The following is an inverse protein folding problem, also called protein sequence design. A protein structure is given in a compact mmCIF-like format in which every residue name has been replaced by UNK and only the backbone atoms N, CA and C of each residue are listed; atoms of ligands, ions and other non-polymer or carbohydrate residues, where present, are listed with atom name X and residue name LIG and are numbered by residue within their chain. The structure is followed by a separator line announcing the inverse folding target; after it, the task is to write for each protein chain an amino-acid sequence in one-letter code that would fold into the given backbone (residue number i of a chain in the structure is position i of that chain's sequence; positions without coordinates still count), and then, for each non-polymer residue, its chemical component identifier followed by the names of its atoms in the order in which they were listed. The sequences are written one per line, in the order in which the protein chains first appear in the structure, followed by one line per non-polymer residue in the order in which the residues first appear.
data_IF_219831279906
#
_entry.id   IF_219831279906
#
_cell.length_a   1.000
_cell.length_b   1.000
_cell.length_c   1.000
_cell.angle_alpha   90.00
_cell.angle_beta   90.00
_cell.angle_gamma   90.00
#
_symmetry.space_group_name_H-M   'P 1'
#
loop_
_entity.id
_entity.type
_entity.pdbx_description
1 polymer ?
#
# COMPACT_ATOMS: atom_id res chain seq x y z
N UNK A 1 22.49 21.45 14.57
CA UNK A 1 21.35 21.18 13.32
C UNK A 1 19.72 20.41 14.17
N UNK A 2 19.19 20.90 13.96
CA UNK A 2 17.70 20.44 14.15
C UNK A 2 17.53 18.84 13.47
N UNK A 3 17.18 17.95 14.24
CA UNK A 3 16.66 16.53 13.59
C UNK A 3 15.44 16.89 12.46
N UNK A 4 16.14 16.23 11.57
CA UNK A 4 15.16 16.10 10.23
C UNK A 4 13.88 15.57 11.21
N UNK A 5 12.32 16.15 10.27
CA UNK A 5 11.21 16.07 10.48
C UNK A 5 11.05 14.29 9.86
N UNK A 6 10.61 13.56 10.72
CA UNK A 6 10.85 12.01 9.99
C UNK A 6 9.91 11.59 8.96
N UNK A 7 8.71 12.46 8.89
CA UNK A 7 8.00 12.45 7.51
C UNK A 7 8.83 12.70 6.61
N UNK A 8 9.77 14.08 6.18
CA UNK A 8 10.50 14.69 5.44
C UNK A 8 11.22 13.77 4.83
N UNK A 9 12.26 13.20 6.05
CA UNK A 9 13.03 11.75 6.03
C UNK A 9 12.57 10.69 5.12
N UNK A 10 11.51 10.16 5.50
CA UNK A 10 11.30 8.66 5.34
C UNK A 10 10.56 9.23 3.91
N UNK A 11 9.58 10.03 3.33
CA UNK A 11 9.64 10.62 1.81
C UNK A 11 10.52 10.61 0.76
N UNK A 12 11.48 11.91 1.20
CA UNK A 12 13.20 11.72 0.74
C UNK A 12 13.34 10.35 0.26
N UNK A 13 13.77 9.46 1.36
CA UNK A 13 14.20 8.04 1.15
C UNK A 13 13.18 7.04 -0.14
N UNK A 14 11.59 7.66 0.48
CA UNK A 14 10.81 6.76 -0.70
C UNK A 14 11.02 7.24 -2.25
N UNK A 15 11.68 8.99 -2.43
CA UNK A 15 11.68 9.23 -3.49
C UNK A 15 13.01 8.55 -4.43
N UNK A 16 13.98 8.42 -3.39
CA UNK A 16 15.52 7.97 -3.58
C UNK A 16 15.01 6.45 -4.11
N UNK A 17 14.77 5.49 -3.54
CA UNK A 17 14.80 3.96 -3.49
C UNK A 17 13.48 4.07 -5.05
N UNK A 18 12.74 4.80 -5.38
CA UNK A 18 11.89 4.63 -6.76
C UNK A 18 12.83 5.02 -7.72
N UNK A 19 13.88 6.18 -7.53
CA UNK A 19 14.69 6.24 -8.91
C UNK A 19 15.68 5.10 -9.09
N UNK A 20 15.88 4.33 -8.47
CA UNK A 20 16.91 3.12 -7.86
C UNK A 20 18.10 3.44 -7.25
N UNK A 21 18.40 4.32 -6.33
CA UNK A 21 19.25 5.11 -5.71
C UNK A 21 19.39 4.20 -4.12
N UNK A 22 20.51 4.09 -3.77
CA UNK A 22 20.87 3.17 -2.37
C UNK A 22 20.61 4.30 -1.67
N UNK A 23 19.97 3.60 -0.39
CA UNK A 23 19.41 4.75 1.01
C UNK A 23 20.10 3.79 2.00
N UNK A 24 20.30 4.81 2.77
CA UNK A 24 20.93 3.93 4.53
C UNK A 24 20.18 3.64 5.24
N UNK A 25 19.56 3.37 5.85
CA UNK A 25 18.39 2.83 7.11
C UNK A 25 19.44 2.30 8.35
N UNK A 26 19.18 3.33 9.02
CA UNK A 26 19.97 3.12 10.35
C UNK A 26 19.20 2.96 11.77
N UNK A 27 19.72 2.67 13.02
CA UNK A 27 18.90 2.99 14.32
C UNK A 27 20.35 3.46 15.16
N UNK A 28 20.03 3.43 16.41
CA UNK A 28 20.84 3.69 17.31
C UNK A 28 22.68 2.87 17.60
N UNK A 29 22.37 2.04 17.00
CA UNK A 29 23.05 0.74 17.22
C UNK A 29 24.11 0.33 15.47
N UNK A 30 23.23 0.04 14.41
CA UNK A 30 23.91 -0.44 13.10
C UNK A 30 23.22 0.48 12.23
N UNK A 31 23.81 0.06 10.67
CA UNK A 31 23.39 1.09 9.53
C UNK A 31 23.14 -0.23 8.43
N UNK A 32 22.33 -0.36 7.95
CA UNK A 32 22.45 -1.39 6.67
C UNK A 32 22.70 0.32 4.82
N UNK A 33 22.81 -0.43 3.94
CA UNK A 33 22.62 0.11 2.96
C UNK A 33 21.64 -0.90 2.14
N UNK A 34 20.77 0.13 1.79
CA UNK A 34 19.23 -1.13 0.88
C UNK A 34 19.57 -0.35 -0.47
N UNK A 35 19.23 -1.33 -1.47
CA UNK A 35 18.79 -1.13 -2.45
C UNK A 35 17.48 -1.61 -2.86
N UNK A 36 16.25 -0.97 -3.47
CA UNK A 36 15.23 -1.60 -3.83
C UNK A 36 15.14 -2.91 -4.94
N UNK A 37 14.99 -4.17 -4.87
CA UNK A 37 14.96 -4.90 -5.89
C UNK A 37 14.37 -4.26 -7.21
N UNK A 38 12.88 -4.00 -7.27
CA UNK A 38 12.42 -3.35 -8.38
C UNK A 38 13.58 -2.20 -9.30
N UNK A 39 14.81 -1.57 -8.70
CA UNK A 39 15.48 -1.35 -8.96
C UNK A 39 17.18 -1.77 -9.61
N UNK A 40 17.12 -2.74 -9.59
CA UNK A 40 18.10 -3.69 -9.56
C UNK A 40 18.54 -3.81 -10.76
N UNK A 41 19.99 -3.64 -10.77
CA UNK A 41 20.61 -3.50 -12.01
C UNK A 41 22.39 -4.48 -11.49
N UNK A 42 22.95 -5.18 -12.58
CA UNK A 42 24.43 -5.31 -12.56
C UNK A 42 25.63 -4.44 -11.76
N UNK A 43 25.36 -3.04 -11.90
CA UNK A 43 25.95 -1.78 -11.76
C UNK A 43 25.57 -1.27 -10.44
N UNK A 44 24.15 -1.83 -9.86
CA UNK A 44 23.53 -1.43 -8.58
C UNK A 44 24.20 -2.27 -7.90
N UNK A 45 24.39 -3.62 -7.92
CA UNK A 45 24.74 -4.60 -7.10
C UNK A 45 26.07 -4.12 -7.24
N UNK A 46 26.82 -4.29 -8.10
CA UNK A 46 27.97 -4.35 -7.82
C UNK A 46 28.52 -3.16 -7.08
N UNK A 47 27.66 -1.74 -7.08
CA UNK A 47 28.23 -0.68 -6.06
C UNK A 47 27.39 -0.86 -4.86
N UNK A 48 26.69 -1.48 -4.34
CA UNK A 48 26.61 -2.58 -3.18
C UNK A 48 27.43 -2.83 -2.29
N UNK A 49 27.72 -3.97 -3.23
CA UNK A 49 28.77 -4.84 -2.83
C UNK A 49 29.75 -4.35 -2.22
N UNK A 50 30.53 -3.24 -3.16
CA UNK A 50 31.82 -1.84 -3.37
C UNK A 50 31.53 -1.48 -2.06
N UNK A 51 30.19 -1.09 -1.25
CA UNK A 51 30.18 -0.24 -0.50
C UNK A 51 29.98 -0.65 0.91
N UNK A 52 29.44 -1.92 0.69
CA UNK A 52 29.27 -2.70 2.47
C UNK A 52 30.36 -3.47 2.65
N UNK A 53 30.41 -3.59 3.89
CA UNK A 53 31.31 -4.77 4.31
C UNK A 53 31.38 -6.27 4.71
N UNK A 54 29.93 -6.40 4.04
CA UNK A 54 30.07 -7.88 3.61
C UNK A 54 29.20 -8.19 2.36
N UNK A 55 29.12 -9.38 2.54
CA UNK A 55 28.32 -9.91 1.24
C UNK A 55 26.66 -9.34 1.37
N UNK A 56 25.87 -8.92 -0.12
CA UNK A 56 24.60 -8.26 0.68
C UNK A 56 23.87 -9.90 0.50
N UNK A 57 22.53 -9.68 1.42
CA UNK A 57 21.27 -10.35 1.79
C UNK A 57 20.45 -9.62 0.55
N UNK A 58 19.10 -10.51 0.66
CA UNK A 58 17.80 -10.20 0.26
C UNK A 58 17.17 -10.28 1.57
N UNK A 59 16.37 -9.53 2.29
CA UNK A 59 15.38 -8.87 2.53
C UNK A 59 13.85 -9.10 1.83
N UNK A 60 13.32 -10.14 2.49
CA UNK A 60 11.94 -9.95 1.86
C UNK A 60 10.42 -10.69 2.62
N UNK A 61 9.07 -10.46 2.60
CA UNK A 61 8.14 -11.07 3.75
C UNK A 61 8.32 -12.25 3.13
N UNK A 62 8.13 -12.84 4.52
CA UNK A 62 8.04 -14.45 4.58
C UNK A 62 6.55 -14.99 4.19
N UNK A 63 5.55 -14.40 3.81
CA UNK A 63 4.81 -14.98 2.98
C UNK A 63 5.08 -15.22 1.22
N UNK A 64 5.95 -14.51 1.21
CA UNK A 64 6.42 -14.67 -0.62
C UNK A 64 7.69 -16.17 -0.13
N UNK A 65 8.75 -16.13 0.44
CA UNK A 65 9.55 -17.41 1.14
C UNK A 65 8.74 -18.50 1.41
N UNK A 66 7.56 -18.33 1.87
CA UNK A 66 6.30 -19.61 2.21
C UNK A 66 6.19 -19.90 0.95
N UNK A 67 5.68 -19.18 0.28
CA UNK A 67 5.04 -19.59 -1.04
C UNK A 67 6.17 -20.01 -2.25
N UNK A 68 7.06 -19.50 -2.05
CA UNK A 68 8.40 -20.18 -2.88
C UNK A 68 8.67 -21.69 -2.23
N UNK A 69 8.30 -22.29 -1.21
CA UNK A 69 8.26 -23.55 -0.83
C UNK A 69 9.75 -23.59 0.14
N UNK A 70 11.08 -22.53 0.02
CA UNK A 70 12.08 -22.06 1.01
C UNK A 70 11.77 -22.72 2.25
N UNK A 71 10.96 -21.93 2.92
CA UNK A 71 10.53 -21.86 4.27
C UNK A 71 9.37 -21.84 4.61
N UNK A 72 8.71 -22.36 5.68
CA UNK A 72 7.27 -22.19 6.07
C UNK A 72 7.13 -21.95 7.92
N UNK A 73 7.80 -21.29 8.11
CA UNK A 73 8.31 -20.28 8.65
C UNK A 73 7.04 -19.51 9.15
N UNK A 74 6.57 -19.03 10.12
CA UNK A 74 5.51 -17.79 10.20
C UNK A 74 6.53 -16.33 10.63
N UNK A 75 7.31 -16.35 9.67
CA UNK A 75 8.14 -14.53 9.68
C UNK A 75 7.31 -14.03 9.05
N UNK A 76 7.61 -12.39 9.54
CA UNK A 76 6.57 -11.64 8.54
C UNK A 76 7.84 -11.16 7.83
N UNK A 77 8.75 -11.13 8.22
CA UNK A 77 10.08 -10.85 7.20
C UNK A 77 11.34 -12.08 6.85
N UNK A 78 11.58 -12.25 6.11
CA UNK A 78 12.78 -12.98 6.01
C UNK A 78 14.39 -12.65 5.48
N UNK A 79 15.18 -13.04 5.73
CA UNK A 79 16.59 -12.62 5.23
C UNK A 79 17.12 -13.78 4.27
N UNK A 80 17.42 -13.70 3.51
CA UNK A 80 18.21 -14.73 2.66
C UNK A 80 19.67 -14.35 2.13
N UNK A 81 20.36 -15.53 2.63
CA UNK A 81 21.84 -15.56 2.52
C UNK A 81 22.53 -16.58 1.72
N UNK A 82 23.67 -16.04 0.87
CA UNK A 82 24.33 -17.37 0.18
C UNK A 82 25.52 -17.08 0.42
N UNK A 83 26.65 -18.11 1.08
CA UNK A 83 27.99 -17.68 1.13
C UNK A 83 28.44 -17.69 -0.01
N UNK A 84 28.40 -17.40 -1.39
CA UNK A 84 29.12 -17.09 -2.55
C UNK A 84 28.66 -15.65 -3.12
N UNK A 85 27.23 -15.48 -2.29
CA UNK A 85 26.79 -14.06 -2.39
C UNK A 85 25.43 -14.40 -3.51
N UNK A 86 24.07 -13.61 -3.35
CA UNK A 86 23.16 -14.35 -4.38
C UNK A 86 23.28 -13.52 -5.83
N UNK A 87 23.29 -14.49 -6.47
CA UNK A 87 22.93 -13.71 -8.05
C UNK A 87 21.93 -13.06 -8.45
N UNK A 88 22.09 -12.41 -9.49
CA UNK A 88 20.78 -11.24 -10.36
C UNK A 88 19.82 -12.47 -10.63
N UNK A 89 19.69 -13.46 -11.59
CA UNK A 89 18.62 -14.36 -11.25
C UNK A 89 17.86 -15.17 -10.45
N UNK A 90 18.84 -15.26 -9.08
CA UNK A 90 18.46 -16.04 -8.41
C UNK A 90 17.63 -14.56 -7.24
N UNK A 91 17.46 -13.33 -7.32
CA UNK A 91 17.05 -12.37 -6.86
C UNK A 91 15.65 -12.18 -7.64
N UNK A 92 16.07 -12.01 -8.95
CA UNK A 92 14.38 -11.38 -9.96
C UNK A 92 14.12 -12.97 -9.71
N UNK A 93 13.92 -14.38 -9.47
CA UNK A 93 13.87 -15.07 -9.61
C UNK A 93 12.54 -15.15 -8.00
N UNK A 94 13.48 -15.24 -7.37
CA UNK A 94 13.04 -14.93 -5.56
C UNK A 94 11.96 -13.72 -5.50
N UNK A 95 12.37 -12.84 -5.62
CA UNK A 95 11.39 -10.98 -5.78
C UNK A 95 10.23 -11.33 -6.76
N UNK A 96 10.49 -11.53 -8.13
CA UNK A 96 9.66 -11.27 -8.95
C UNK A 96 8.54 -12.46 -9.55
N UNK A 97 7.38 -12.61 -9.08
CA UNK A 97 6.53 -13.99 -9.56
C UNK A 97 6.34 -14.01 -10.83
N UNK A 98 6.47 -12.65 -11.78
CA UNK A 98 6.18 -13.00 -13.12
C UNK A 98 7.48 -13.45 -13.49
N UNK A 99 8.61 -13.51 -13.24
CA UNK A 99 10.01 -14.19 -13.58
C UNK A 99 10.00 -15.57 -13.58
N UNK A 100 8.52 -15.91 -12.81
CA UNK A 100 8.82 -17.76 -12.79
C UNK A 100 8.59 -18.47 -14.26
N UNK A 101 8.50 -18.08 -15.46
CA UNK A 101 8.85 -18.58 -16.76
C UNK A 101 10.65 -18.89 -16.73
N UNK A 102 11.45 -18.33 -15.97
CA UNK A 102 12.60 -19.04 -15.81
C UNK A 102 12.36 -20.09 -15.65
N UNK A 103 13.92 -21.26 -15.70
CA UNK A 103 14.10 -22.18 -15.39
C UNK A 103 14.76 -21.89 -13.76
N UNK A 104 14.23 -22.69 -12.62
CA UNK A 104 14.49 -22.34 -11.30
C UNK A 104 15.65 -22.45 -11.69
N UNK A 105 16.86 -21.48 -10.58
CA UNK A 105 18.25 -21.41 -10.34
C UNK A 105 18.33 -22.24 -9.15
N UNK A 106 19.64 -22.67 -8.77
CA UNK A 106 19.32 -23.72 -8.07
C UNK A 106 19.87 -22.90 -6.62
N UNK A 107 18.87 -23.27 -5.61
CA UNK A 107 18.68 -22.43 -3.87
C UNK A 107 19.29 -23.60 -3.66
N UNK A 108 20.46 -24.02 -3.72
CA UNK A 108 21.49 -24.80 -2.95
C UNK A 108 21.93 -24.39 -1.62
N UNK A 109 22.48 -24.31 -0.69
CA UNK A 109 22.98 -23.84 0.31
C UNK A 109 22.44 -22.12 0.75
N UNK A 110 21.15 -21.96 0.10
CA UNK A 110 20.22 -20.84 0.85
C UNK A 110 20.01 -20.96 2.12
N UNK A 111 20.81 -20.21 3.16
CA UNK A 111 20.16 -19.39 3.92
C UNK A 111 19.21 -18.81 4.42
N UNK A 112 18.30 -18.80 5.40
CA UNK A 112 17.21 -18.06 5.62
C UNK A 112 16.68 -17.65 7.24
N UNK A 113 17.00 -16.51 7.61
CA UNK A 113 16.80 -16.42 9.25
C UNK A 113 15.72 -15.29 9.02
N UNK A 114 15.91 -14.98 10.62
CA UNK A 114 14.57 -14.24 11.12
C UNK A 114 15.06 -12.28 10.82
N UNK A 115 14.41 -11.74 9.75
CA UNK A 115 14.62 -10.14 10.16
C UNK A 115 14.51 -9.57 11.24
N UNK A 116 15.56 -9.00 11.66
CA UNK A 116 15.36 -7.91 12.70
C UNK A 116 14.74 -6.45 12.42
N UNK A 117 14.32 -5.78 13.76
CA UNK A 117 13.82 -4.46 13.20
C UNK A 117 14.42 -3.31 12.09
N UNK A 118 15.50 -3.41 12.10
CA UNK A 118 16.15 -2.57 10.86
C UNK A 118 15.77 -3.42 9.28
N UNK A 119 16.26 -4.74 9.31
CA UNK A 119 16.25 -5.39 8.22
C UNK A 119 14.70 -5.37 7.95
N UNK A 120 13.47 -5.69 8.94
CA UNK A 120 12.33 -5.22 8.67
C UNK A 120 11.83 -3.81 8.03
N UNK A 121 12.28 -2.52 8.77
CA UNK A 121 12.21 -1.47 8.26
C UNK A 121 12.68 -1.56 6.76
N UNK A 122 13.52 -2.11 5.93
CA UNK A 122 14.23 -1.57 4.65
C UNK A 122 12.67 -3.02 3.45
N UNK A 123 12.05 -3.76 3.86
CA UNK A 123 11.07 -4.29 3.35
C UNK A 123 10.13 -2.94 3.83
N UNK A 124 9.22 -2.37 4.87
CA UNK A 124 8.82 -1.47 5.17
C UNK A 124 8.59 0.08 4.08
N UNK A 125 10.15 0.18 4.15
CA UNK A 125 10.19 1.65 2.85
C UNK A 125 10.24 0.88 1.92
N UNK A 126 10.03 -0.37 0.80
CA UNK A 126 9.92 -0.54 -0.23
C UNK A 126 8.34 -0.95 -0.24
N UNK A 127 7.26 -1.32 0.58
CA UNK A 127 6.25 -1.22 0.73
C UNK A 127 5.75 0.49 0.50
N UNK A 128 6.04 0.55 0.87
CA UNK A 128 5.66 2.74 1.47
C UNK A 128 6.01 3.28 0.06
N UNK A 129 7.06 2.66 -0.91
CA UNK A 129 7.59 3.58 -1.88
C UNK A 129 6.62 2.61 -3.28
N UNK A 130 5.86 1.70 -2.89
CA UNK A 130 4.91 0.73 -3.76
C UNK A 130 6.11 -0.14 -4.73
N UNK A 131 7.01 -0.29 -4.23
CA UNK A 131 7.98 -1.39 -4.90
C UNK A 131 7.62 -3.00 -4.30
N UNK A 132 7.97 -3.47 -5.08
CA UNK A 132 8.14 -5.28 -4.62
C UNK A 132 8.56 -4.96 -2.81
N UNK A 133 7.89 -5.33 -1.98
CA UNK A 133 8.41 -5.67 -0.32
C UNK A 133 9.57 -6.28 -0.64
N UNK A 134 10.52 -6.40 -1.23
CA UNK A 134 11.96 -6.86 -1.37
C UNK A 134 12.75 -6.11 -1.56
N UNK A 135 13.95 -6.27 -0.82
CA UNK A 135 15.37 -5.20 -0.94
C UNK A 135 16.36 -6.23 -1.12
N UNK A 136 18.02 -5.93 -1.38
CA UNK A 136 19.34 -6.35 -1.23
C UNK A 136 19.95 -5.20 0.02
N UNK A 137 20.40 -5.45 0.95
CA UNK A 137 20.84 -5.34 2.31
C UNK A 137 22.57 -5.45 2.55
N UNK A 138 23.31 -4.28 2.73
CA UNK A 138 24.64 -5.21 3.02
C UNK A 138 24.88 -3.99 4.27
N UNK A 139 25.58 -4.42 5.62
CA UNK A 139 26.07 -4.09 6.39
C UNK A 139 26.99 -2.77 6.34
N UNK A 140 27.30 -1.42 6.77
CA UNK A 140 28.19 -0.68 6.04
C UNK A 140 28.31 0.40 7.19
N UNK A 141 29.52 1.17 7.14
CA UNK A 141 29.88 2.02 8.22
C UNK A 141 29.39 3.42 8.06
N UNK A 142 28.91 4.39 8.61
CA UNK A 142 28.40 6.06 8.35
C UNK A 142 29.13 6.41 7.08
N UNK A 143 28.36 6.37 5.90
CA UNK A 143 28.97 7.47 4.60
C UNK A 143 28.48 8.69 4.41
N UNK A 144 28.99 9.74 4.59
CA UNK A 144 28.56 11.07 4.51
C UNK A 144 27.39 11.24 3.72
N UNK A 145 27.39 10.65 2.26
CA UNK A 145 26.62 11.52 0.83
C UNK A 145 25.58 10.46 0.48
N UNK A 146 25.32 9.14 1.62
CA UNK A 146 24.03 8.34 0.96
C UNK A 146 23.01 8.60 2.15
N UNK A 147 21.77 9.01 1.25
CA UNK A 147 20.59 9.34 2.05
C UNK A 147 20.52 8.48 2.57
N UNK A 148 19.53 8.90 3.98
CA UNK A 148 19.60 8.24 5.18
C UNK A 148 18.67 8.69 5.54
N UNK A 149 17.29 7.16 6.61
CA UNK A 149 16.69 7.16 6.99
C UNK A 149 16.77 6.39 8.61
N UNK A 150 16.28 7.04 9.30
CA UNK A 150 15.77 6.28 10.61
C UNK A 150 14.75 5.53 10.33
N UNK A 151 15.47 3.80 11.12
CA UNK A 151 14.36 2.75 10.98
C UNK A 151 13.06 3.05 12.04
N UNK A 152 12.94 3.89 13.00
CA UNK A 152 11.79 4.54 13.55
C UNK A 152 11.06 5.53 12.93
N UNK A 153 11.39 6.28 12.22
CA UNK A 153 10.60 7.15 11.17
C UNK A 153 9.67 6.50 10.48
N UNK A 154 10.62 5.58 10.10
CA UNK A 154 9.91 4.50 8.66
C UNK A 154 8.65 3.87 9.59
N UNK A 155 8.77 3.25 10.77
CA UNK A 155 7.92 2.33 11.58
C UNK A 155 6.38 3.62 11.98
N UNK A 156 6.99 4.64 11.60
CA UNK A 156 5.95 5.57 12.08
C UNK A 156 5.14 6.39 11.34
N UNK A 157 5.57 6.44 10.00
CA UNK A 157 5.37 7.37 8.94
C UNK A 157 3.98 7.16 8.36
N UNK A 158 3.25 6.16 8.68
CA UNK A 158 1.95 6.23 8.31
C UNK A 158 1.10 6.91 9.24
N UNK A 159 0.71 6.72 10.22
CA UNK A 159 0.99 7.07 11.38
C UNK A 159 0.89 8.39 11.74
N UNK A 160 2.46 9.06 11.54
CA UNK A 160 2.23 10.73 11.26
C UNK A 160 1.73 11.40 10.43
N UNK A 161 1.85 10.51 9.56
CA UNK A 161 1.18 11.11 7.87
C UNK A 161 0.07 11.37 8.14
N UNK A 162 -0.98 10.07 8.82
CA UNK A 162 -2.33 10.50 8.67
C UNK A 162 -2.59 11.54 9.82
N UNK A 163 -1.96 11.62 10.91
CA UNK A 163 -2.41 12.66 11.98
C UNK A 163 -2.01 14.03 11.55
N UNK A 164 -0.91 14.37 9.91
CA UNK A 164 -0.40 15.66 9.69
C UNK A 164 -1.56 16.03 8.50
N UNK A 165 -2.45 15.34 8.47
CA UNK A 165 -3.72 16.11 7.23
C UNK A 165 -3.58 17.10 7.62
N UNK A 166 -3.99 18.37 6.52
CA UNK A 166 -4.35 19.57 6.44
C UNK A 166 -5.44 19.62 5.12
N UNK A 167 -6.92 20.19 5.48
CA UNK A 167 -7.50 21.06 4.02
C UNK A 167 -6.40 21.92 3.57
N UNK A 168 -6.13 21.46 2.33
CA UNK A 168 -5.19 22.42 1.23
C UNK A 168 -6.03 23.29 0.25
N UNK A 169 -7.08 22.80 0.01
CA UNK A 169 -8.05 23.32 -0.88
C UNK A 169 -9.79 22.76 -0.92
N UNK A 170 -10.71 23.57 -1.15
CA UNK A 170 -11.99 23.50 -1.67
C UNK A 170 -12.42 24.26 -2.79
N UNK A 171 -13.83 23.81 -3.53
CA UNK A 171 -14.09 23.68 -4.55
C UNK A 171 -15.74 23.50 -4.68
N UNK A 172 -16.44 24.00 -5.43
CA UNK A 172 -17.63 23.57 -5.89
C UNK A 172 -17.13 22.82 -7.38
N UNK A 173 -18.03 21.70 -7.41
CA UNK A 173 -17.76 20.60 -8.42
C UNK A 173 -19.08 20.21 -8.95
N UNK A 174 -19.63 20.97 -9.48
CA UNK A 174 -21.33 19.98 -10.10
C UNK A 174 -20.92 18.40 -11.04
N UNK A 175 -21.51 17.40 -10.02
CA UNK A 175 -21.47 15.92 -10.84
C UNK A 175 -22.23 16.06 -11.49
N UNK A 176 -22.70 14.97 -12.31
CA UNK A 176 -23.72 14.36 -13.13
C UNK A 176 -25.11 14.34 -12.86
N UNK A 177 -24.58 13.57 -11.04
CA UNK A 177 -25.49 12.98 -10.22
C UNK A 177 -25.93 13.63 -8.98
N UNK A 178 -24.73 14.36 -9.08
CA UNK A 178 -24.95 15.63 -7.17
C UNK A 178 -24.45 17.14 -8.13
N UNK A 179 -25.32 17.94 -8.36
CA UNK A 179 -25.10 19.36 -8.77
C UNK A 179 -24.72 20.37 -7.96
N UNK A 180 -24.81 19.85 -6.21
CA UNK A 180 -24.54 20.32 -4.84
C UNK A 180 -23.29 19.52 -4.17
N UNK A 181 -22.15 19.37 -4.77
CA UNK A 181 -20.94 18.59 -5.07
C UNK A 181 -20.18 19.61 -4.32
N UNK A 182 -19.12 19.15 -3.58
CA UNK A 182 -17.63 20.24 -3.14
C UNK A 182 -17.13 19.17 -3.19
N UNK A 183 -15.52 19.54 -3.68
CA UNK A 183 -14.40 18.88 -3.51
C UNK A 183 -13.20 19.29 -2.63
N UNK A 184 -13.03 18.85 -1.59
CA UNK A 184 -11.91 18.83 -0.93
C UNK A 184 -10.72 18.57 -0.68
N UNK A 185 -9.79 19.11 -0.64
CA UNK A 185 -8.39 18.20 -1.06
C UNK A 185 -7.16 18.35 0.42
N UNK A 186 -6.80 17.08 0.79
CA UNK A 186 -6.30 16.97 2.03
C UNK A 186 -5.05 16.36 1.80
N UNK A 187 -3.77 17.23 2.19
CA UNK A 187 -2.07 16.56 2.13
C UNK A 187 -1.92 16.42 3.68
N UNK A 188 -1.11 15.58 3.68
CA UNK A 188 -0.07 15.39 4.80
C UNK A 188 1.04 16.66 5.27
N UNK A 189 1.48 16.94 5.83
CA UNK A 189 2.61 18.44 6.37
C UNK A 189 3.58 18.07 5.26
N UNK A 190 4.28 16.92 4.96
CA UNK A 190 5.73 15.66 4.10
C UNK A 190 5.40 16.79 2.58
N UNK A 191 3.95 16.38 2.18
CA UNK A 191 3.72 16.89 1.00
C UNK A 191 3.47 15.74 -0.06
N UNK A 192 2.96 14.41 0.85
CA UNK A 192 3.00 13.67 0.67
C UNK A 192 1.76 13.06 -0.43
N UNK A 193 0.74 12.09 -0.80
CA UNK A 193 0.03 11.96 -1.65
C UNK A 193 -1.34 12.66 -0.72
N UNK A 194 -2.02 12.83 -1.78
CA UNK A 194 -3.21 13.60 -1.29
C UNK A 194 -4.59 12.93 -1.50
N UNK A 195 -5.40 13.14 -0.92
CA UNK A 195 -6.68 12.31 -0.35
C UNK A 195 -8.03 13.91 -1.01
N UNK A 196 -9.24 13.02 -1.26
CA UNK A 196 -9.62 13.56 -1.49
C UNK A 196 -11.36 13.26 -0.79
N UNK A 197 -12.11 14.51 -0.18
CA UNK A 197 -13.57 14.30 0.33
C UNK A 197 -14.65 14.74 -1.16
N UNK A 198 -15.58 14.37 -1.42
CA UNK A 198 -16.28 14.83 -2.53
C UNK A 198 -18.05 14.50 -1.34
N UNK A 199 -18.35 16.01 -0.89
CA UNK A 199 -19.38 16.51 -0.35
C UNK A 199 -20.24 16.73 -1.28
N UNK A 200 -21.47 15.61 -0.89
CA UNK A 200 -22.61 16.21 -1.51
C UNK A 200 -23.64 16.70 -0.49
N UNK A 201 -24.43 17.97 -1.07
CA UNK A 201 -25.12 18.44 -0.61
C UNK A 201 -24.56 18.82 1.39
N UNK A 202 -25.90 19.35 1.76
CA UNK A 202 -25.44 20.00 3.39
C UNK A 202 -25.01 19.10 4.15
N UNK A 203 -24.21 18.76 5.08
CA UNK A 203 -23.92 18.16 6.05
C UNK A 203 -24.25 18.88 7.44
N UNK A 204 -25.20 17.75 8.19
CA UNK A 204 -25.67 17.92 9.51
C UNK A 204 -24.68 16.95 10.29
N UNK A 205 -23.74 17.65 10.62
CA UNK A 205 -22.78 16.72 11.48
C UNK A 205 -23.11 16.09 13.05
N UNK A 206 -24.52 16.71 13.50
CA UNK A 206 -24.71 16.34 14.65
C UNK A 206 -25.30 15.00 14.18
N UNK A 207 -25.98 14.47 13.07
CA UNK A 207 -26.71 13.09 12.70
C UNK A 207 -25.45 12.46 12.13
N UNK A 208 -25.94 10.96 12.16
CA UNK A 208 -24.60 10.25 11.98
C UNK A 208 -24.55 10.50 10.00
N UNK A 209 -23.64 10.67 9.48
CA UNK A 209 -23.78 10.97 8.12
C UNK A 209 -23.21 9.86 7.15
N UNK A 210 -23.69 10.05 5.81
CA UNK A 210 -23.90 8.38 5.22
C UNK A 210 -22.47 8.98 4.61
N UNK A 211 -21.80 7.98 4.24
CA UNK A 211 -20.47 7.76 4.28
C UNK A 211 -19.97 6.52 3.34
N UNK A 212 -19.23 7.01 2.48
CA UNK A 212 -18.71 6.14 1.73
C UNK A 212 -16.74 5.93 1.32
N UNK A 213 -15.99 5.09 2.16
CA UNK A 213 -14.73 5.08 1.63
C UNK A 213 -14.86 4.26 0.75
N UNK A 214 -14.19 5.20 -0.93
CA UNK A 214 -13.76 3.98 -2.01
C UNK A 214 -12.26 4.59 -2.20
N UNK A 215 -11.37 3.30 -2.38
CA UNK A 215 -10.32 3.34 -2.66
C UNK A 215 -9.71 3.81 -4.56
N UNK A 216 -9.25 4.68 -4.63
CA UNK A 216 -8.68 4.63 -5.74
C UNK A 216 -8.93 3.35 -7.06
N UNK A 217 -9.27 3.92 -7.83
CA UNK A 217 -9.01 2.49 -8.58
C UNK A 217 -9.13 3.16 -10.20
N UNK A 218 -7.57 3.53 -10.49
CA UNK A 218 -7.53 4.19 -11.92
C UNK A 218 -8.43 3.58 -13.59
N UNK A 219 -8.24 1.75 -13.29
CA UNK A 219 -8.84 1.62 -14.38
C UNK A 219 -10.32 1.08 -14.13
N UNK A 220 -10.41 0.93 -13.07
CA UNK A 220 -12.87 1.14 -13.05
C UNK A 220 -13.09 2.81 -12.78
N UNK A 221 -12.61 3.41 -12.03
CA UNK A 221 -13.00 4.74 -12.04
C UNK A 221 -13.11 5.66 -13.14
N UNK A 222 -11.52 5.49 -14.19
CA UNK A 222 -11.17 6.35 -14.72
C UNK A 222 -11.93 6.05 -16.20
N UNK A 223 -11.05 4.79 -16.70
CA UNK A 223 -10.97 4.12 -17.94
C UNK A 223 -12.27 2.98 -18.27
N UNK A 224 -12.96 2.90 -17.32
CA UNK A 224 -14.12 1.59 -17.30
C UNK A 224 -13.88 0.60 -17.35
N UNK A 225 -12.92 -0.01 -16.94
CA UNK A 225 -12.37 -1.48 -17.14
C UNK A 225 -13.48 -2.15 -16.08
N UNK A 226 -13.90 -3.16 -17.15
CA UNK A 226 -14.60 -4.36 -17.03
C UNK A 226 -14.70 -5.46 -15.95
N UNK A 227 -13.21 -5.44 -15.06
CA UNK A 227 -12.43 -6.35 -14.02
C UNK A 227 -12.97 -6.18 -13.07
N UNK A 228 -13.64 -4.73 -12.28
CA UNK A 228 -13.78 -4.56 -11.38
C UNK A 228 -15.23 -4.04 -11.55
N UNK A 229 -16.30 -3.54 -10.11
CA UNK A 229 -16.99 -2.91 -10.09
C UNK A 229 -16.87 -1.43 -9.48
N UNK A 230 -15.32 -0.72 -9.48
CA UNK A 230 -15.38 0.65 -8.77
C UNK A 230 -16.05 1.70 -9.61
N UNK A 231 -15.82 2.00 -10.67
CA UNK A 231 -16.30 2.86 -11.39
C UNK A 231 -18.02 2.90 -11.09
N UNK A 232 -18.65 2.09 -11.06
CA UNK A 232 -19.83 1.75 -10.60
C UNK A 232 -20.52 2.14 -9.45
N UNK A 233 -19.46 1.62 -8.57
CA UNK A 233 -19.66 1.69 -6.80
C UNK A 233 -19.06 3.41 -6.54
N UNK A 234 -18.12 4.23 -7.03
CA UNK A 234 -17.94 4.98 -7.27
C UNK A 234 -19.36 6.43 -7.86
N UNK A 235 -19.60 6.00 -8.80
CA UNK A 235 -21.05 6.86 -9.58
C UNK A 235 -21.83 6.69 -8.45
N UNK A 236 -22.37 5.56 -8.40
CA UNK A 236 -23.25 5.03 -7.85
C UNK A 236 -23.52 5.63 -6.07
N UNK A 237 -22.50 5.49 -5.11
CA UNK A 237 -21.97 5.93 -3.89
C UNK A 237 -22.73 7.64 -4.22
N UNK A 238 -22.13 8.52 -4.85
CA UNK A 238 -22.64 9.91 -5.50
C UNK A 238 -24.12 10.26 -5.59
N UNK A 239 -24.63 9.09 -6.96
CA UNK A 239 -26.21 9.21 -6.74
C UNK A 239 -27.09 8.87 -5.84
N UNK A 240 -26.60 7.94 -5.24
CA UNK A 240 -26.91 7.60 -3.36
C UNK A 240 -27.16 8.45 -2.66
N UNK A 241 -26.48 9.30 -2.01
CA UNK A 241 -26.12 10.17 -1.58
C UNK A 241 -26.72 11.42 -1.75
N UNK A 242 -26.58 12.15 -3.03
CA UNK A 242 -27.46 12.88 -3.58
C UNK A 242 -29.63 12.59 -3.18
N UNK A 243 -29.75 11.37 -3.44
CA UNK A 243 -31.12 10.68 -3.07
C UNK A 243 -31.53 11.29 -1.69
N UNK A 244 -30.61 10.57 -0.95
CA UNK A 244 -30.33 11.43 0.76
C UNK A 244 -30.35 12.23 1.13
N UNK A 245 -30.22 12.86 0.21
CA UNK A 245 -29.93 14.72 0.56
C UNK A 245 -28.41 15.07 0.94
N UNK A 246 -27.85 14.08 1.29
CA UNK A 246 -26.28 14.07 1.56
C UNK A 246 -25.37 13.44 2.36
N UNK A 247 -24.44 13.51 1.75
CA UNK A 247 -23.42 12.26 2.16
C UNK A 247 -21.83 12.61 1.79
N UNK A 248 -21.10 11.84 2.55
CA UNK A 248 -19.30 12.07 1.83
C UNK A 248 -18.64 10.89 1.49
N UNK A 249 -18.35 11.23 0.47
CA UNK A 249 -17.49 9.86 -0.56
C UNK A 249 -16.08 10.43 -0.42
N UNK A 250 -15.02 9.45 0.53
CA UNK A 250 -13.69 9.55 0.57
C UNK A 250 -13.01 8.77 -0.48
N UNK A 251 -12.06 9.45 -1.04
CA UNK A 251 -11.90 9.19 -2.41
C UNK A 251 -10.17 8.97 -1.92
N UNK A 252 -9.77 7.99 -1.07
CA UNK A 252 -8.57 7.50 -0.93
C UNK A 252 -7.23 7.14 -1.98
N UNK A 253 -6.12 7.69 -2.00
CA UNK A 253 -5.33 7.25 -3.05
C UNK A 253 -4.37 6.42 -2.49
N UNK A 254 -4.88 4.79 -2.60
CA UNK A 254 -4.37 3.66 -2.34
C UNK A 254 -4.87 2.42 -2.92
N UNK A 255 -4.31 2.52 -4.48
CA UNK A 255 -4.63 2.27 -5.74
C UNK A 255 -4.24 0.40 -5.20
N UNK A 256 -4.81 -0.44 -5.82
CA UNK A 256 -4.66 -1.22 -5.88
C UNK A 256 -4.74 -2.09 -4.51
N UNK A 257 -5.52 -1.84 -3.56
CA UNK A 257 -5.90 -2.13 -2.07
C UNK A 257 -4.79 -1.32 -1.29
N UNK A 258 -3.56 -0.47 -1.59
CA UNK A 258 -2.89 0.10 -1.11
C UNK A 258 -1.21 -0.60 -1.73
N UNK A 259 -1.27 -1.67 -2.65
CA UNK A 259 0.02 -2.09 -3.27
C UNK A 259 0.55 -0.98 -4.42
N UNK A 260 -0.50 0.20 -4.72
CA UNK A 260 -0.20 1.32 -6.19
C UNK A 260 -0.63 0.47 -7.22
N UNK A 261 -1.02 1.81 -8.72
CA UNK A 261 -1.19 0.69 -9.68
C UNK A 261 -0.13 -0.02 -10.57
N UNK A 262 1.14 0.16 -10.34
CA UNK A 262 2.47 -0.87 -11.12
C UNK A 262 2.28 -2.51 -10.57
N UNK A 263 2.10 -2.58 -8.88
CA UNK A 263 1.78 -3.83 -8.30
C UNK A 263 0.44 -4.59 -8.85
N UNK A 264 -0.62 -3.63 -8.51
CA UNK A 264 -1.87 -4.20 -9.53
C UNK A 264 -1.93 -4.55 -10.78
N UNK A 265 -1.35 -4.21 -11.71
CA UNK A 265 -0.82 -4.92 -13.39
C UNK A 265 -0.33 -6.04 -13.17
N UNK A 266 0.79 -6.28 -12.65
CA UNK A 266 1.39 -7.37 -11.93
C UNK A 266 0.55 -8.32 -11.66
N UNK A 267 -0.38 -7.91 -10.32
CA UNK A 267 -1.59 -8.66 -10.08
C UNK A 267 -2.63 -9.38 -10.91
N UNK A 268 -2.96 -8.67 -11.93
CA UNK A 268 -3.12 -8.79 -12.99
C UNK A 268 -3.01 -10.11 -14.04
N UNK A 269 -1.70 -10.03 -14.09
CA UNK A 269 -0.89 -10.77 -14.94
C UNK A 269 -0.86 -12.45 -14.33
N UNK A 270 -0.76 -12.06 -13.25
CA UNK A 270 -0.84 -13.19 -11.95
C UNK A 270 -2.29 -13.99 -12.35
N UNK A 271 -3.24 -13.39 -11.92
CA UNK A 271 -4.96 -13.64 -12.29
C UNK A 271 -5.07 -14.11 -13.61
N UNK A 272 -4.37 -13.50 -14.62
CA UNK A 272 -4.49 -14.45 -16.03
C UNK A 272 -3.80 -15.90 -16.25
N UNK A 273 -2.82 -15.78 -14.79
CA UNK A 273 -2.32 -17.26 -15.08
C UNK A 273 -2.48 -17.74 -14.45
N UNK A 274 -4.51 -17.94 -13.75
CA UNK A 274 -4.97 -18.41 -13.10
C UNK A 274 -5.10 -18.21 -11.17
N UNK A 275 -4.29 -17.46 -10.75
CA UNK A 275 -4.54 -17.16 -9.19
C UNK A 275 -5.65 -15.82 -8.83
N UNK A 276 -6.26 -15.90 -7.90
CA UNK A 276 -7.16 -14.86 -7.23
C UNK A 276 -6.69 -14.20 -7.21
N UNK A 277 -7.52 -13.15 -6.46
CA UNK A 277 -6.64 -11.82 -6.14
C UNK A 277 -6.02 -11.53 -4.82
N UNK A 278 -6.25 -12.20 -4.13
CA UNK A 278 -6.09 -12.71 -2.74
C UNK A 278 -4.85 -13.05 -3.01
N UNK A 279 -4.42 -14.60 -3.40
CA UNK A 279 -3.55 -14.94 -3.80
C UNK A 279 -2.40 -14.11 -4.61
N UNK A 280 -2.47 -13.08 -6.18
CA UNK A 280 -1.99 -12.16 -6.56
C UNK A 280 -1.46 -11.50 -5.46
N UNK A 281 -1.59 -10.90 -4.57
CA UNK A 281 -0.71 -9.97 -3.95
C UNK A 281 -0.24 -10.27 -2.54
N UNK A 282 -0.41 -11.94 -2.56
CA UNK A 282 0.23 -12.80 -1.87
C UNK A 282 1.85 -13.30 -2.52
N UNK A 283 1.47 -14.04 -3.81
CA UNK A 283 2.41 -13.74 -4.67
C UNK A 283 3.59 -12.46 -4.87
N UNK A 284 2.95 -11.70 -4.88
CA UNK A 284 3.96 -10.43 -4.75
C UNK A 284 4.52 -10.08 -3.89
N UNK A 285 4.60 -10.99 -2.59
CA UNK A 285 5.07 -10.38 -1.13
C UNK A 285 4.21 -9.48 -0.03
N UNK A 286 3.08 -9.25 -0.68
CA UNK A 286 1.92 -8.15 0.28
C UNK A 286 1.04 -8.99 0.82
N UNK A 287 0.58 -8.30 1.82
CA UNK A 287 -0.59 -8.59 2.28
C UNK A 287 -1.64 -8.73 1.87
N UNK A 288 -2.70 -9.48 2.03
CA UNK A 288 -4.44 -9.23 1.14
C UNK A 288 -4.72 -7.99 1.28
N UNK A 289 -4.75 -6.97 2.08
CA UNK A 289 -5.28 -5.76 2.12
C UNK A 289 -3.72 -4.76 3.01
N UNK A 290 -3.69 -4.16 2.25
CA UNK A 290 -2.21 -2.66 2.71
C UNK A 290 -3.04 -1.80 3.26
N UNK A 291 -3.98 -1.55 3.11
CA UNK A 291 -4.89 -0.12 2.98
C UNK A 291 -4.63 0.45 5.05
N UNK A 292 -4.69 1.86 5.10
CA UNK A 292 -4.65 2.16 6.09
C UNK A 292 -5.48 3.41 5.99
N UNK A 293 -6.81 2.92 6.93
CA UNK A 293 -7.97 3.58 7.55
C UNK A 293 -7.16 4.84 7.82
N UNK A 294 -6.96 5.14 8.61
CA UNK A 294 -6.47 6.40 9.61
C UNK A 294 -6.34 7.49 9.23
N UNK A 295 -5.99 8.10 7.52
CA UNK A 295 -6.58 9.60 7.17
C UNK A 295 -7.58 9.25 6.83
N UNK A 296 -8.75 8.01 6.55
CA UNK A 296 -9.81 8.60 6.57
C UNK A 296 -11.05 9.48 7.49
N UNK A 297 -10.48 8.17 8.79
CA UNK A 297 -11.07 8.87 10.26
C UNK A 297 -10.16 10.37 10.63
N UNK A 298 -9.25 10.80 10.16
CA UNK A 298 -8.68 11.79 9.95
C UNK A 298 -9.28 13.02 9.28
N UNK A 299 -9.63 12.73 8.24
CA UNK A 299 -10.02 13.59 7.59
C UNK A 299 -11.99 13.66 8.04
N UNK A 300 -12.78 12.81 8.19
CA UNK A 300 -13.54 13.08 8.74
C UNK A 300 -13.66 13.69 10.25
N UNK A 301 -12.92 13.43 10.96
CA UNK A 301 -12.52 14.73 12.51
C UNK A 301 -12.45 15.68 11.58
N UNK A 302 -12.01 16.16 10.24
CA UNK A 302 -11.30 17.32 9.97
C UNK A 302 -12.83 18.47 9.53
N UNK A 303 -13.66 17.32 8.68
CA UNK A 303 -14.76 17.87 8.40
C UNK A 303 -15.61 18.48 9.71
N UNK A 304 -15.50 17.47 11.02
CA UNK A 304 -16.38 17.30 11.90
C UNK A 304 -17.24 16.29 12.26
N UNK A 305 -16.57 15.33 11.56
CA UNK A 305 -18.00 14.07 11.53
C UNK A 305 -17.62 12.55 12.18
N UNK A 306 -18.01 12.17 13.30
CA UNK A 306 -17.41 11.08 14.29
C UNK A 306 -18.52 10.36 14.17
N UNK A 307 -19.48 10.27 13.59
CA UNK A 307 -20.89 9.52 13.66
C UNK A 307 -21.44 9.07 11.79
N UNK A 308 -20.70 7.78 11.54
CA UNK A 308 -20.94 7.62 10.41
C UNK A 308 -22.32 6.51 9.79
N UNK A 309 -22.87 6.44 8.81
CA UNK A 309 -23.57 5.46 8.21
C UNK A 309 -23.02 4.87 7.32
N UNK A 310 -22.24 3.92 6.92
CA UNK A 310 -20.73 3.31 6.52
C UNK A 310 -21.29 2.65 5.04
N UNK A 311 -21.48 3.03 4.07
CA UNK A 311 -21.88 2.49 2.64
C UNK A 311 -20.61 1.43 2.42
N UNK A 312 -20.72 0.32 3.09
CA UNK A 312 -19.70 -0.78 2.56
C UNK A 312 -20.57 -2.30 2.77
N UNK A 313 -20.31 -3.43 1.71
CA UNK A 313 -20.16 -4.82 1.61
C UNK A 313 -19.31 -5.35 2.73
N UNK A 314 -18.37 -4.56 2.84
CA UNK A 314 -17.23 -5.04 3.86
C UNK A 314 -17.05 -5.05 5.42
N UNK A 315 -17.17 -6.24 5.72
CA UNK A 315 -17.56 -6.02 7.78
C UNK A 315 -16.25 -5.33 8.11
N UNK A 316 -14.93 -5.68 7.38
CA UNK A 316 -13.94 -5.58 8.25
C UNK A 316 -13.42 -3.90 7.90
N UNK A 317 -13.87 -3.12 6.67
CA UNK A 317 -14.27 -1.62 6.52
C UNK A 317 -14.79 -1.01 7.93
N UNK A 318 -15.93 -1.70 8.48
CA UNK A 318 -17.10 -1.49 9.65
C UNK A 318 -15.38 -1.33 11.26
N UNK A 319 -15.04 -2.45 11.17
CA UNK A 319 -14.16 -2.57 12.09
C UNK A 319 -12.99 -2.00 12.04
N UNK A 320 -12.80 -1.40 10.92
CA UNK A 320 -11.15 -1.06 10.99
C UNK A 320 -11.16 0.74 11.04
N UNK A 321 -12.85 1.00 10.45
CA UNK A 321 -12.69 2.72 11.23
C UNK A 321 -13.61 2.90 12.28
N UNK A 322 -13.87 1.96 13.15
CA UNK A 322 -14.22 1.88 14.17
C UNK A 322 -12.80 2.07 15.02
N UNK A 323 -11.94 1.13 14.82
CA UNK A 323 -10.34 1.09 15.38
C UNK A 323 -9.78 2.29 15.65
N UNK A 324 -10.08 3.12 14.30
CA UNK A 324 -10.02 4.88 14.30
C UNK A 324 -10.29 5.74 14.98
N UNK A 325 -11.71 5.03 15.53
CA UNK A 325 -12.11 6.09 16.52
C UNK A 325 -13.35 7.01 16.03
N UNK A 326 -13.98 6.58 14.81
CA UNK A 326 -14.94 7.03 14.33
C UNK A 326 -16.49 5.89 14.42
N UNK A 327 -17.15 6.09 15.36
CA UNK A 327 -18.38 5.52 15.30
C UNK A 327 -19.26 5.02 14.37
N UNK A 328 -19.28 3.88 13.76
CA UNK A 328 -20.04 3.43 12.30
C UNK A 328 -21.25 2.74 13.36
N UNK A 329 -22.23 3.38 13.30
CA UNK A 329 -23.94 3.28 13.73
C UNK A 329 -24.41 2.55 12.55
N UNK A 330 -24.48 2.31 11.47
CA UNK A 330 -25.02 1.55 10.94
C UNK A 330 -23.78 1.12 9.58
N UNK A 331 -24.30 -0.22 9.06
CA UNK A 331 -23.39 -1.02 8.16
C UNK A 331 -24.62 -0.22 7.08
N UNK A 332 -24.62 0.30 5.54
CA UNK A 332 -25.26 0.37 4.54
C UNK A 332 -24.74 -0.58 3.06
N UNK A 333 -25.42 -1.71 2.88
CA UNK A 333 -25.68 -1.87 1.70
C UNK A 333 -24.90 -1.57 0.62
N UNK A 334 -23.73 -1.58 -0.45
CA UNK A 334 -23.79 -0.95 -1.85
C UNK A 334 -23.17 -1.69 -2.50
N UNK A 335 -24.48 -2.77 -3.34
CA UNK A 335 -24.21 -3.61 -4.04
C UNK A 335 -24.44 -2.81 -5.54
N UNK A 336 -24.12 -3.67 -6.70
CA UNK A 336 -24.16 -3.55 -8.06
C UNK A 336 -23.88 -4.52 -8.82
N UNK A 337 -25.05 -4.29 -9.98
CA UNK A 337 -24.46 -5.91 -10.67
C UNK A 337 -23.03 -6.52 -11.22
N UNK A 338 -23.33 -7.69 -10.77
CA UNK A 338 -21.98 -8.23 -11.41
C UNK A 338 -22.10 -8.17 -13.36
N UNK A 339 -20.81 -8.38 -13.89
CA UNK A 339 -20.87 -8.36 -15.38
C UNK A 339 -20.09 -9.96 -15.53
N UNK A 340 -20.29 -10.60 -16.56
CA UNK A 340 -19.29 -11.60 -17.53
C UNK A 340 -17.84 -11.96 -16.76
N UNK A 341 -17.52 -10.40 -17.01
CA UNK A 341 -15.94 -9.92 -16.66
C UNK A 341 -15.20 -10.12 -15.00
N UNK A 342 -16.22 -9.53 -14.17
CA UNK A 342 -15.85 -10.04 -12.93
C UNK A 342 -16.72 -10.50 -11.71
N UNK A 343 -17.15 -11.51 -12.49
CA UNK A 343 -17.85 -11.74 -11.68
C UNK A 343 -17.46 -12.86 -10.35
N UNK A 344 -16.49 -13.57 -11.28
CA UNK A 344 -15.22 -14.80 -10.62
C UNK A 344 -14.42 -13.65 -9.70
N UNK A 345 -14.76 -12.22 -10.02
CA UNK A 345 -13.36 -11.44 -8.82
C UNK A 345 -14.81 -11.22 -7.37
N UNK A 346 -15.93 -11.11 -7.60
CA UNK A 346 -17.03 -10.89 -6.41
C UNK A 346 -17.01 -11.91 -6.08
N UNK A 347 -16.70 -13.39 -6.40
CA UNK A 347 -16.93 -14.84 -5.73
C UNK A 347 -15.76 -14.65 -4.99
N UNK A 348 -14.91 -14.32 -5.26
CA UNK A 348 -13.28 -14.11 -4.77
C UNK A 348 -13.71 -13.12 -3.41
N UNK A 349 -13.88 -12.02 -3.74
CA UNK A 349 -14.36 -11.05 -2.28
C UNK A 349 -15.32 -11.41 -1.61
N UNK A 350 -16.19 -12.25 -1.90
CA UNK A 350 -17.38 -12.95 -0.91
C UNK A 350 -16.78 -14.21 -0.15
N UNK A 351 -16.16 -15.07 -0.89
CA UNK A 351 -15.50 -16.18 -0.30
C UNK A 351 -14.26 -15.82 1.05
N UNK A 352 -13.13 -15.32 0.36
CA UNK A 352 -11.89 -14.84 0.83
C UNK A 352 -11.76 -13.54 1.51
N UNK A 353 -12.60 -12.74 1.50
CA UNK A 353 -12.67 -11.49 1.93
C UNK A 353 -13.82 -10.98 2.94
N UNK A 354 -14.53 -11.90 3.17
CA UNK A 354 -15.85 -11.61 3.97
C UNK A 354 -16.92 -10.70 3.26
N UNK A 355 -16.96 -10.06 1.98
CA UNK A 355 -17.84 -9.68 1.68
C UNK A 355 -19.19 -10.17 1.46
N UNK A 356 -20.47 -9.11 1.87
CA UNK A 356 -21.58 -9.58 2.10
C UNK A 356 -22.33 -8.62 0.84
N UNK A 357 -23.17 -9.64 -0.30
CA UNK A 357 -23.15 -10.02 -1.39
C UNK A 357 -24.90 -9.66 -1.72
#
# INVERSE_FOLDING_TARGET
MAMPDPLTEVDRAISEIRRGAVVRVYDEHNSLLMLAVDALSADYLRLLTQSGTKMPKLVMTGTRVNLLGIDKSDRPVSVLSHPEGISLDLIEYLANPLAASMMPPSMASLEVKDADVLEQSCVTLAKLARLLPAALIVEANATADIPAVQASSIRSYMTIAAHSLTQVSEARVPLENAENARVLAFRPRDGGIEHLAIIVGDLNPAEPVLVRLHSECFTGDLVGSLRCDCGNQLRGAIGEMATAGSGILLYMAQEGRGIGLVNKLRAYQLQDAGFDTVDANLQLGFDSDERNYLPAAQILRLIGVNRVKLMTNNPAKVTALGNCGIEVVERVPHIYPSNQHNDAYLKVKAKKSGHLF
#
